data_IF_671004010579
#
_entry.id   IF_671004010579
#
_cell.length_a   1.000
_cell.length_b   1.000
_cell.length_c   1.000
_cell.angle_alpha   90.00
_cell.angle_beta   90.00
_cell.angle_gamma   90.00
#
_symmetry.space_group_name_H-M   'P 1'
#
loop_
_entity.id
_entity.type
_entity.pdbx_description
1 polymer ?
#
# COMPACT_ATOMS: atom_id res chain seq x y z
N UNK A 1 60.41 -19.14 15.45
CA UNK A 1 62.01 -17.88 15.38
C UNK A 1 60.69 -17.15 16.66
N UNK A 2 60.81 -16.66 17.50
CA UNK A 2 61.86 -16.51 18.61
C UNK A 2 61.38 -16.61 20.26
N UNK A 3 61.90 -17.39 21.19
CA UNK A 3 61.57 -17.51 22.79
C UNK A 3 62.22 -16.62 22.86
N UNK A 4 61.64 -16.19 24.60
CA UNK A 4 62.00 -15.52 25.76
C UNK A 4 61.70 -14.98 26.30
N UNK A 5 61.77 -14.99 27.47
CA UNK A 5 60.81 -14.55 28.84
C UNK A 5 60.03 -14.90 29.91
N UNK A 6 60.49 -16.01 30.58
CA UNK A 6 61.12 -15.34 31.86
C UNK A 6 60.55 -14.84 33.03
N UNK A 7 60.17 -15.13 34.24
CA UNK A 7 60.03 -14.98 35.78
C UNK A 7 58.36 -14.73 35.69
N UNK A 8 57.55 -15.23 36.74
CA UNK A 8 58.08 -15.12 38.13
C UNK A 8 56.65 -15.58 38.64
N UNK A 9 57.31 -16.76 40.00
CA UNK A 9 56.06 -17.32 41.21
C UNK A 9 55.67 -16.47 41.99
N UNK A 10 54.48 -16.48 42.31
CA UNK A 10 53.95 -15.96 43.61
C UNK A 10 52.33 -16.72 43.85
N UNK A 11 52.82 -17.66 44.77
CA UNK A 11 51.98 -18.30 45.67
C UNK A 11 51.41 -17.41 46.47
N UNK A 12 50.10 -16.89 46.19
CA UNK A 12 49.07 -16.20 47.18
C UNK A 12 47.72 -16.87 47.50
N UNK A 13 47.47 -17.58 48.55
CA UNK A 13 46.52 -18.64 48.57
C UNK A 13 46.07 -17.64 49.90
N UNK A 14 45.08 -16.93 49.80
CA UNK A 14 44.00 -16.54 50.92
C UNK A 14 42.58 -16.70 50.26
N UNK A 15 41.76 -17.79 50.69
CA UNK A 15 40.57 -17.77 50.32
C UNK A 15 39.60 -17.26 51.06
N UNK A 16 38.55 -16.38 50.26
CA UNK A 16 37.79 -15.33 50.95
C UNK A 16 36.34 -16.44 50.77
N UNK A 17 36.34 -16.78 51.63
CA UNK A 17 34.36 -17.49 51.87
C UNK A 17 33.40 -15.90 51.50
N UNK A 18 33.41 -15.74 50.28
CA UNK A 18 32.04 -14.62 50.49
C UNK A 18 30.78 -15.35 50.04
N UNK A 19 29.68 -14.82 50.62
CA UNK A 19 28.96 -16.15 51.08
C UNK A 19 27.49 -15.76 49.75
N UNK A 20 26.91 -16.18 48.73
CA UNK A 20 26.45 -15.74 47.39
C UNK A 20 24.90 -15.63 48.05
N UNK A 21 24.62 -14.02 48.00
CA UNK A 21 23.50 -13.80 48.24
C UNK A 21 22.74 -14.40 46.37
N UNK A 22 21.64 -15.15 46.61
CA UNK A 22 20.94 -15.59 45.10
C UNK A 22 20.35 -14.38 45.70
N UNK A 23 20.92 -13.69 44.31
CA UNK A 23 19.75 -12.72 43.21
C UNK A 23 18.51 -13.54 43.42
N UNK A 24 16.80 -13.25 43.27
CA UNK A 24 16.01 -14.21 42.80
C UNK A 24 15.72 -13.48 41.20
N UNK A 25 15.56 -14.65 40.68
CA UNK A 25 14.83 -14.03 38.94
C UNK A 25 13.94 -13.27 39.51
N UNK A 26 13.99 -12.08 38.90
CA UNK A 26 13.42 -10.91 38.67
C UNK A 26 12.37 -11.66 36.89
N UNK A 27 11.24 -12.05 37.56
CA UNK A 27 10.20 -11.94 36.55
C UNK A 27 10.50 -10.82 35.68
N UNK A 28 10.99 -10.97 34.49
CA UNK A 28 10.82 -9.66 33.30
C UNK A 28 9.35 -10.05 32.95
N UNK A 29 8.63 -9.14 32.51
CA UNK A 29 7.25 -8.93 32.50
C UNK A 29 7.16 -9.14 30.74
N UNK A 30 6.05 -10.08 30.93
CA UNK A 30 5.95 -10.71 29.61
C UNK A 30 5.73 -9.68 28.58
N UNK A 31 6.08 -8.81 27.27
CA UNK A 31 5.44 -8.46 26.35
C UNK A 31 4.12 -8.65 26.11
N UNK A 32 3.47 -7.71 26.71
CA UNK A 32 2.04 -7.88 25.27
C UNK A 32 2.37 -7.76 24.22
N UNK A 33 1.79 -9.17 23.68
CA UNK A 33 1.63 -9.13 22.32
C UNK A 33 0.66 -7.57 21.50
N UNK A 34 1.05 -6.50 21.01
CA UNK A 34 0.19 -5.82 20.16
C UNK A 34 -0.92 -6.36 19.42
N UNK A 35 -2.04 -6.42 20.03
CA UNK A 35 -2.95 -6.76 18.52
C UNK A 35 -2.78 -5.85 17.15
N UNK A 36 -2.29 -6.49 16.10
CA UNK A 36 -2.21 -5.76 14.84
C UNK A 36 -3.91 -5.95 14.53
N UNK A 37 -4.97 -4.57 14.23
CA UNK A 37 -6.24 -4.59 13.66
C UNK A 37 -5.89 -4.68 12.10
N UNK A 38 -6.81 -5.16 11.81
CA UNK A 38 -7.59 -5.13 10.05
C UNK A 38 -8.37 -3.83 9.77
N UNK A 39 -8.25 -3.24 8.96
CA UNK A 39 -8.46 -2.56 8.20
C UNK A 39 -9.37 -3.09 6.88
N UNK A 40 -11.32 -2.44 6.90
CA UNK A 40 -11.14 -2.75 5.52
C UNK A 40 -12.24 -1.92 4.77
N UNK A 41 -11.59 -1.50 3.48
CA UNK A 41 -12.17 -1.09 2.44
C UNK A 41 -12.89 -0.95 1.12
N UNK A 42 -13.61 -0.71 0.54
CA UNK A 42 -14.33 -0.59 -0.70
C UNK A 42 -14.50 0.36 -1.27
N UNK A 43 -14.03 0.75 -2.62
CA UNK A 43 -14.17 1.72 -3.40
C UNK A 43 -15.43 0.58 -5.22
N UNK A 44 -16.11 1.41 -5.26
CA UNK A 44 -16.59 1.25 -6.32
C UNK A 44 -16.88 1.96 -7.55
N UNK A 45 -16.47 1.48 -8.50
CA UNK A 45 -15.59 2.46 -10.01
C UNK A 45 -17.02 2.25 -10.72
N UNK A 46 -16.71 3.92 -11.26
CA UNK A 46 -17.69 5.02 -12.38
C UNK A 46 -16.62 5.21 -13.29
N UNK A 47 -17.26 4.74 -14.77
CA UNK A 47 -16.51 4.79 -15.97
C UNK A 47 -16.23 6.93 -15.86
N UNK A 48 -15.06 6.74 -16.14
CA UNK A 48 -14.50 8.52 -16.81
C UNK A 48 -14.59 8.04 -18.22
N UNK A 49 -14.57 9.29 -19.33
CA UNK A 49 -14.15 9.33 -20.63
C UNK A 49 -14.88 7.96 -21.00
N UNK A 50 -15.92 8.10 -21.05
CA UNK A 50 -16.55 6.95 -21.37
C UNK A 50 -16.06 5.32 -21.79
N UNK A 51 -15.26 5.10 -20.80
CA UNK A 51 -14.32 4.09 -21.06
C UNK A 51 -14.75 2.94 -21.01
N UNK A 52 -16.53 3.23 -20.13
CA UNK A 52 -16.99 1.80 -19.79
C UNK A 52 -16.68 0.49 -18.90
N UNK A 53 -15.50 1.58 -18.18
CA UNK A 53 -14.79 0.75 -16.99
C UNK A 53 -16.02 0.81 -16.22
N UNK A 54 -15.92 -0.50 -15.19
CA UNK A 54 -16.97 -0.31 -14.20
C UNK A 54 -16.52 -1.56 -13.33
N UNK A 55 -16.49 -1.91 -12.43
CA UNK A 55 -16.31 -2.97 -11.00
C UNK A 55 -16.24 -2.42 -9.57
N UNK A 56 -15.74 -3.38 -8.83
CA UNK A 56 -15.28 -3.19 -7.16
C UNK A 56 -13.77 -3.52 -6.56
N UNK A 57 -13.20 -2.56 -5.92
CA UNK A 57 -11.62 -2.73 -5.53
C UNK A 57 -11.92 -2.75 -4.12
N UNK A 58 -11.52 -3.83 -3.06
CA UNK A 58 -11.29 -4.31 -1.81
C UNK A 58 -10.12 -4.06 -1.46
N UNK A 59 -10.27 -3.48 -0.19
CA UNK A 59 -8.81 -2.95 0.50
C UNK A 59 -8.64 -3.14 1.98
N UNK A 60 -7.99 -4.21 2.29
CA UNK A 60 -7.62 -4.75 3.60
C UNK A 60 -6.05 -4.06 3.98
N UNK A 61 -5.99 -3.35 5.04
CA UNK A 61 -4.68 -3.07 5.45
C UNK A 61 -4.32 -4.05 7.03
N UNK A 62 -3.46 -4.86 7.14
CA UNK A 62 -3.25 -5.59 8.38
C UNK A 62 -1.74 -4.90 8.81
N UNK A 63 -1.25 -3.62 10.05
CA UNK A 63 0.08 -3.23 9.83
C UNK A 63 0.33 -2.23 8.99
N UNK A 64 2.03 -3.34 8.20
CA UNK A 64 2.23 -2.10 6.97
C UNK A 64 1.63 -3.49 5.60
N UNK A 65 0.65 -3.96 5.91
CA UNK A 65 0.58 -5.08 4.78
C UNK A 65 -0.90 -4.52 4.27
N UNK A 66 -1.00 -4.16 2.97
CA UNK A 66 -1.78 -3.38 2.02
C UNK A 66 -2.37 -5.07 0.96
N UNK A 67 -3.61 -5.22 0.94
CA UNK A 67 -4.46 -6.28 0.09
C UNK A 67 -5.19 -5.96 -0.77
N UNK A 68 -4.83 -5.71 -2.16
CA UNK A 68 -6.01 -5.45 -2.86
C UNK A 68 -6.49 -6.27 -3.61
N UNK A 69 -8.14 -6.33 -3.93
CA UNK A 69 -9.08 -7.31 -4.69
C UNK A 69 -9.87 -6.48 -5.57
N UNK A 70 -9.33 -6.79 -6.71
CA UNK A 70 -10.35 -6.32 -8.01
C UNK A 70 -10.81 -7.27 -9.07
N UNK A 71 -12.27 -6.62 -8.64
CA UNK A 71 -12.94 -7.31 -10.02
C UNK A 71 -13.58 -6.32 -11.02
N UNK A 72 -12.95 -6.17 -11.74
CA UNK A 72 -13.34 -4.74 -12.90
C UNK A 72 -13.45 -5.23 -14.11
N UNK A 73 -14.14 -4.43 -14.98
CA UNK A 73 -14.48 -5.44 -16.30
C UNK A 73 -14.57 -3.23 -17.27
N UNK A 74 -14.71 -3.82 -18.63
CA UNK A 74 -14.58 -2.74 -19.74
C UNK A 74 -13.42 -2.08 -19.50
N UNK A 75 -12.94 -2.73 -19.08
CA UNK A 75 -10.46 -1.89 -19.79
C UNK A 75 -11.00 -2.28 -20.95
N UNK A 76 -9.57 -1.43 -21.38
CA UNK A 76 -9.42 -1.88 -23.11
C UNK A 76 -8.57 -3.28 -23.01
N UNK A 77 -9.40 -3.99 -24.06
CA UNK A 77 -8.18 -5.24 -24.14
C UNK A 77 -6.82 -5.66 -24.38
N UNK A 78 -6.33 -6.37 -24.07
CA UNK A 78 -4.90 -6.86 -23.96
C UNK A 78 -3.96 -5.13 -23.68
N UNK A 79 -3.89 -5.11 -22.83
CA UNK A 79 -3.76 -3.11 -22.65
C UNK A 79 -3.34 -3.26 -20.84
N UNK A 80 -2.36 -2.47 -20.42
CA UNK A 80 -1.83 -2.73 -19.22
C UNK A 80 -2.86 -1.16 -18.70
N UNK A 81 -3.50 -1.52 -17.36
CA UNK A 81 -4.31 -0.07 -16.97
C UNK A 81 -3.60 0.16 -15.24
N UNK A 82 -2.79 1.75 -15.56
CA UNK A 82 -2.71 2.19 -14.39
C UNK A 82 -3.40 2.21 -13.15
N UNK A 83 -2.68 2.14 -12.16
CA UNK A 83 -3.91 1.81 -10.99
C UNK A 83 -3.32 2.76 -9.55
N UNK A 84 -4.03 3.68 -9.06
CA UNK A 84 -3.51 4.60 -8.66
C UNK A 84 -4.25 4.71 -7.23
N UNK A 85 -3.84 4.69 -5.76
CA UNK A 85 -4.45 5.61 -5.09
C UNK A 85 -4.43 7.19 -4.68
N UNK A 86 -5.31 7.59 -4.77
CA UNK A 86 -5.00 9.15 -4.95
C UNK A 86 -5.74 9.75 -3.79
N UNK A 87 -5.06 10.91 -3.74
CA UNK A 87 -5.89 11.87 -2.35
C UNK A 87 -4.86 11.91 -0.73
N UNK A 88 -5.84 12.92 -0.11
CA UNK A 88 -4.69 13.82 0.68
C UNK A 88 -6.31 13.24 2.22
N UNK A 89 -6.84 12.80 1.87
CA UNK A 89 -8.29 12.60 2.62
C UNK A 89 -9.44 13.38 2.55
N UNK A 90 -9.19 13.95 1.46
CA UNK A 90 -10.41 14.83 1.03
C UNK A 90 -11.13 14.75 -0.48
N UNK A 91 -10.22 13.68 -1.27
CA UNK A 91 -10.13 13.89 -2.97
C UNK A 91 -11.32 13.05 -2.93
N UNK A 92 -12.15 13.21 -4.58
CA UNK A 92 -13.47 12.90 -4.84
C UNK A 92 -13.32 12.72 -6.06
N UNK A 93 -14.31 11.90 -7.12
CA UNK A 93 -14.02 11.41 -8.49
C UNK A 93 -14.37 12.28 -8.91
N UNK A 94 -13.82 13.02 -10.52
CA UNK A 94 -14.76 14.02 -11.46
C UNK A 94 -15.63 13.18 -11.67
N UNK A 95 -16.86 14.27 -12.41
CA UNK A 95 -17.78 13.63 -12.58
C UNK A 95 -18.25 14.53 -14.07
N UNK A 96 -18.84 14.16 -15.00
CA UNK A 96 -19.26 14.62 -15.83
C UNK A 96 -19.72 15.65 -16.20
N UNK A 97 -19.51 16.61 -15.23
CA UNK A 97 -19.33 18.18 -15.15
C UNK A 97 -18.42 18.87 -15.23
N UNK A 98 -17.47 18.06 -14.56
CA UNK A 98 -15.80 18.32 -14.56
C UNK A 98 -15.23 17.96 -16.30
N UNK A 99 -16.23 17.95 -17.07
CA UNK A 99 -15.61 16.92 -18.34
C UNK A 99 -16.21 17.57 -19.19
N UNK A 100 -15.65 18.91 -19.64
CA UNK A 100 -16.39 19.46 -21.33
C UNK A 100 -16.05 18.85 -22.24
N UNK A 101 -15.38 17.93 -22.47
CA UNK A 101 -14.57 17.48 -23.72
C UNK A 101 -13.84 16.02 -23.54
N UNK A 102 -14.80 15.40 -22.17
CA UNK A 102 -14.03 14.57 -21.24
C UNK A 102 -13.31 14.92 -20.23
N UNK A 103 -12.82 14.22 -19.32
CA UNK A 103 -11.73 14.49 -17.58
C UNK A 103 -10.07 14.40 -18.33
N UNK A 104 -9.88 15.26 -18.44
CA UNK A 104 -8.26 15.30 -19.05
C UNK A 104 -6.96 15.07 -18.07
N UNK A 105 -5.96 14.72 -17.64
CA UNK A 105 -5.27 14.31 -15.78
C UNK A 105 -5.31 15.54 -15.25
N UNK A 106 -5.04 16.65 -16.09
CA UNK A 106 -5.12 17.85 -15.02
C UNK A 106 -6.23 18.83 -14.69
N UNK A 107 -7.32 18.49 -15.08
CA UNK A 107 -8.51 18.45 -14.68
C UNK A 107 -9.16 17.48 -13.39
N UNK A 108 -8.86 16.15 -13.62
CA UNK A 108 -9.07 15.15 -12.60
C UNK A 108 -8.10 15.65 -11.38
N UNK A 109 -6.80 15.90 -11.52
CA UNK A 109 -6.41 16.31 -10.43
C UNK A 109 -6.43 17.08 -9.28
N UNK A 110 -7.23 18.58 -10.18
CA UNK A 110 -8.48 19.61 -8.63
C UNK A 110 -9.33 18.67 -7.91
N UNK A 111 -9.84 17.13 -8.52
CA UNK A 111 -10.81 16.80 -7.74
C UNK A 111 -9.53 15.18 -6.74
N UNK A 112 -9.02 14.39 -7.79
CA UNK A 112 -8.52 13.31 -7.29
C UNK A 112 -7.11 13.28 -6.28
N UNK A 113 -6.81 14.44 -6.56
CA UNK A 113 -5.45 14.84 -5.53
C UNK A 113 -4.03 14.00 -5.95
N UNK A 114 -2.94 14.31 -4.94
CA UNK A 114 -1.85 13.91 -5.50
C UNK A 114 -1.76 12.60 -5.43
N UNK A 115 -0.99 11.72 -5.86
CA UNK A 115 -0.61 10.38 -5.96
C UNK A 115 -0.37 10.09 -4.72
N UNK A 116 -0.88 8.73 -3.97
CA UNK A 116 -1.04 8.32 -3.05
C UNK A 116 0.16 7.14 -2.71
N UNK A 117 -0.39 6.18 -3.69
CA UNK A 117 0.59 4.96 -3.52
C UNK A 117 0.39 4.58 -5.39
N UNK A 118 0.93 4.03 -5.57
CA UNK A 118 1.18 3.55 -7.62
C UNK A 118 1.19 1.82 -6.94
N UNK A 119 0.11 0.97 -7.34
CA UNK A 119 -0.20 -0.41 -6.90
C UNK A 119 0.79 -1.21 -8.94
N UNK A 120 2.15 -0.87 -8.51
CA UNK A 120 2.73 -1.97 -9.40
C UNK A 120 3.35 -3.60 -8.62
N UNK A 121 3.50 -4.38 -9.55
CA UNK A 121 3.29 -4.17 -11.57
C UNK A 121 1.27 -4.02 -11.99
N UNK A 122 1.58 -3.23 -12.79
CA UNK A 122 0.50 -3.07 -13.86
C UNK A 122 0.06 -4.67 -14.30
N UNK A 123 -1.30 -5.36 -14.25
CA UNK A 123 -1.30 -6.45 -14.95
C UNK A 123 -1.67 -6.20 -15.91
N UNK A 124 -1.11 -7.28 -17.19
CA UNK A 124 -1.86 -6.80 -18.36
C UNK A 124 -3.54 -7.25 -18.73
N UNK A 125 -4.11 -7.19 -19.38
CA UNK A 125 -5.70 -7.04 -19.53
C UNK A 125 -5.96 -8.14 -20.36
N UNK A 126 -6.45 -9.37 -20.23
CA UNK A 126 -7.06 -10.26 -20.98
C UNK A 126 -7.85 -9.62 -22.64
N UNK A 127 -8.29 -10.76 -23.20
CA UNK A 127 -8.77 -9.84 -24.69
C UNK A 127 -10.27 -9.88 -24.13
N UNK A 128 -10.84 -9.90 -22.87
CA UNK A 128 -12.26 -9.67 -22.39
C UNK A 128 -12.16 -8.10 -21.87
N UNK A 129 -11.01 -7.56 -21.57
CA UNK A 129 -11.54 -6.42 -20.96
C UNK A 129 -11.20 -6.63 -19.59
N UNK A 130 -11.10 -7.59 -18.50
CA UNK A 130 -11.54 -7.93 -17.56
C UNK A 130 -10.40 -8.31 -16.29
N UNK A 131 -9.84 -7.84 -15.18
CA UNK A 131 -9.58 -7.96 -13.96
C UNK A 131 -10.17 -8.69 -12.99
N UNK A 132 -9.70 -9.62 -12.53
CA UNK A 132 -9.80 -10.24 -11.42
C UNK A 132 -9.14 -10.28 -11.31
N UNK A 133 -8.52 -10.12 -9.58
CA UNK A 133 -7.43 -10.30 -9.26
C UNK A 133 -7.24 -10.09 -7.88
N UNK A 134 -5.47 -10.45 -7.18
CA UNK A 134 -5.71 -9.82 -5.77
C UNK A 134 -3.60 -9.59 -5.80
N UNK A 135 -3.36 -8.25 -5.33
CA UNK A 135 -1.91 -7.93 -5.07
C UNK A 135 -1.61 -8.18 -3.72
N UNK A 136 -0.68 -7.91 -3.20
CA UNK A 136 -0.43 -7.96 -1.80
C UNK A 136 1.28 -6.68 -1.76
N UNK A 137 0.98 -5.79 -1.25
CA UNK A 137 1.89 -5.37 -1.28
C UNK A 137 2.13 -4.67 0.39
N UNK A 138 3.99 -4.67 0.99
CA UNK A 138 4.19 -4.18 1.62
C UNK A 138 4.50 -2.86 1.89
N UNK A 139 3.77 -2.08 2.56
CA UNK A 139 4.14 -0.89 2.59
C UNK A 139 5.23 0.21 3.40
N UNK A 140 6.11 0.94 3.03
CA UNK A 140 7.05 1.68 4.05
C UNK A 140 6.40 2.95 5.10
N UNK A 141 6.91 3.16 5.77
CA UNK A 141 6.33 3.74 7.13
C UNK A 141 5.28 5.12 6.28
N UNK A 142 6.16 5.62 5.13
CA UNK A 142 5.88 6.67 4.52
C UNK A 142 4.78 6.24 3.61
N UNK A 143 4.50 5.64 2.86
CA UNK A 143 3.34 5.05 2.34
C UNK A 143 2.01 4.60 2.84
N UNK A 144 2.52 3.71 4.01
CA UNK A 144 1.15 3.73 4.82
C UNK A 144 0.86 4.97 5.63
N UNK A 145 2.08 5.85 5.90
CA UNK A 145 1.32 6.86 6.64
C UNK A 145 0.32 7.95 5.67
N UNK A 146 1.14 7.83 4.29
CA UNK A 146 0.58 8.57 2.81
C UNK A 146 -1.39 7.89 2.74
N UNK A 147 -1.32 6.50 2.93
CA UNK A 147 -2.96 6.22 2.70
C UNK A 147 -3.57 5.68 3.63
N UNK A 148 -3.34 6.41 5.06
CA UNK A 148 -4.08 5.64 6.11
C UNK A 148 -4.85 6.95 7.16
N UNK A 149 -6.08 6.88 7.58
CA UNK A 149 -6.90 6.00 6.29
C UNK A 149 -7.22 6.07 5.58
N UNK A 150 -7.78 5.13 4.82
CA UNK A 150 -8.06 4.79 3.25
C UNK A 150 -9.09 5.40 3.10
N UNK A 151 -10.07 5.89 4.00
CA UNK A 151 -11.35 7.14 3.71
C UNK A 151 -10.75 8.27 3.30
N UNK A 152 -11.73 9.05 2.22
CA UNK A 152 -11.25 10.16 1.73
C UNK A 152 -10.22 9.76 0.43
N UNK A 153 -9.74 9.07 0.27
CA UNK A 153 -8.89 8.58 -1.14
C UNK A 153 -9.61 8.26 -1.88
N UNK A 154 -9.41 8.04 -3.21
CA UNK A 154 -10.09 7.84 -4.94
C UNK A 154 -8.92 6.31 -5.35
N UNK A 155 -10.41 5.71 -5.36
CA UNK A 155 -9.03 4.19 -6.48
C UNK A 155 -9.33 4.73 -7.58
N UNK A 156 -8.24 5.30 -8.60
CA UNK A 156 -8.13 5.88 -10.09
C UNK A 156 -7.55 4.31 -11.27
N UNK A 157 -8.28 3.85 -12.32
CA UNK A 157 -7.94 3.20 -13.48
C UNK A 157 -7.52 4.44 -14.09
N UNK A 158 -6.41 3.96 -14.87
CA UNK A 158 -6.13 5.01 -16.32
C UNK A 158 -5.93 3.84 -17.57
N UNK A 159 -5.90 4.60 -18.73
CA UNK A 159 -5.74 3.52 -19.60
C UNK A 159 -7.44 3.68 -20.70
N UNK A 160 -7.75 4.06 -21.19
CA UNK A 160 -9.38 4.33 -22.15
C UNK A 160 -8.46 4.90 -23.90
N UNK A 161 -9.75 4.93 -24.61
CA UNK A 161 -9.54 5.09 -25.73
C UNK A 161 -9.95 6.93 -25.44
N UNK A 162 -8.82 7.43 -26.40
CA UNK A 162 -8.40 8.46 -26.66
C UNK A 162 -8.77 8.67 -28.74
N UNK A 163 -9.94 9.34 -29.11
CA UNK A 163 -9.64 9.45 -30.26
C UNK A 163 -9.47 8.09 -30.98
N UNK A 164 -10.01 6.84 -30.72
CA UNK A 164 -9.55 5.56 -30.96
C UNK A 164 -7.77 5.03 -31.13
N UNK A 165 -7.02 6.41 -30.27
CA UNK A 165 -5.98 5.57 -29.61
C UNK A 165 -6.28 5.12 -28.08
N UNK A 166 -4.89 4.34 -27.75
CA UNK A 166 -5.27 3.98 -26.37
C UNK A 166 -3.92 4.84 -25.72
N UNK A 167 -4.62 5.22 -24.53
CA UNK A 167 -4.10 6.39 -24.34
C UNK A 167 -4.14 6.10 -22.52
N UNK A 168 -2.96 5.53 -22.01
CA UNK A 168 -2.70 4.89 -21.09
C UNK A 168 -2.29 5.73 -19.70
N UNK A 169 -2.77 7.10 -19.87
CA UNK A 169 -2.81 8.58 -18.75
C UNK A 169 -4.09 8.60 -18.54
N UNK A 170 -5.33 8.71 -19.82
CA UNK A 170 -5.97 9.19 -19.79
C UNK A 170 -7.31 8.50 -18.58
N UNK A 171 -7.85 8.72 -17.38
CA UNK A 171 -8.46 8.58 -16.52
C UNK A 171 -9.52 7.30 -17.28
N UNK A 172 -9.41 6.23 -16.75
CA UNK A 172 -10.53 5.17 -17.86
C UNK A 172 -11.91 5.46 -16.28
N UNK A 173 -11.67 4.90 -15.04
CA UNK A 173 -12.57 4.70 -14.32
C UNK A 173 -11.90 5.82 -12.53
N UNK A 174 -12.55 6.20 -11.84
CA UNK A 174 -12.56 6.12 -10.41
C UNK A 174 -13.84 5.97 -9.54
N UNK A 175 -13.29 5.18 -8.50
CA UNK A 175 -14.16 5.35 -7.12
C UNK A 175 -13.93 5.88 -6.00
N UNK A 176 -14.63 6.84 -4.95
CA UNK A 176 -14.17 7.03 -3.68
C UNK A 176 -14.33 5.92 -2.56
N UNK A 177 -12.95 5.84 -2.01
CA UNK A 177 -12.57 4.74 -0.98
C UNK A 177 -13.47 4.38 0.25
N UNK A 178 -14.22 3.51 1.05
CA UNK A 178 -15.02 4.10 2.23
C UNK A 178 -14.43 2.92 3.22
N UNK A 179 -15.15 3.32 4.21
CA UNK A 179 -14.86 1.93 4.71
C UNK A 179 -15.84 0.73 4.69
N UNK A 180 -15.29 -0.71 4.73
CA UNK A 180 -16.63 -1.67 4.82
C UNK A 180 -16.75 -2.52 5.98
#
# INVERSE_FOLDING_TARGET
MKRFIFVLLVLFSLAWSACGSASAPGTAPIPTATRVLTSHYTARLSALNSSGVSGTVDFQITGNVLVVKMDVTGLVPNQKHFQHIHGDGTSTCPTATDAKNGVTLSEALTNIGPLAFDLQPYPLTGAQGRLNLTQTFTLDPDELANITPLTGHVMVFHGAFNHGQYDRFLPAACGPILAA
#
